data_IF_088537437809
#
_entry.id   IF_088537437809
#
_cell.length_a   1.000
_cell.length_b   1.000
_cell.length_c   1.000
_cell.angle_alpha   90.00
_cell.angle_beta   90.00
_cell.angle_gamma   90.00
#
_symmetry.space_group_name_H-M   'P 1'
#
loop_
_entity.id
_entity.type
_entity.pdbx_description
1 polymer ?
#
# COMPACT_ATOMS: atom_id res chain seq x y z
N UNK A 1 -14.30 -20.76 1.27
CA UNK A 1 -15.45 -20.57 -0.10
C UNK A 1 -14.10 -20.83 -1.17
N UNK A 2 -14.12 -21.95 -1.88
CA UNK A 2 -13.52 -22.55 -2.98
C UNK A 2 -13.87 -21.08 -4.00
N UNK A 3 -12.84 -20.67 -4.51
CA UNK A 3 -13.48 -19.81 -5.53
C UNK A 3 -13.36 -20.69 -7.08
N UNK A 4 -14.51 -20.67 -7.30
CA UNK A 4 -14.64 -21.45 -8.75
C UNK A 4 -13.62 -21.13 -9.42
N UNK A 5 -13.09 -21.77 -10.33
CA UNK A 5 -12.30 -21.91 -11.52
C UNK A 5 -13.60 -21.92 -12.64
N UNK A 6 -13.78 -20.44 -12.83
CA UNK A 6 -15.12 -20.42 -14.53
C UNK A 6 -13.56 -20.03 -15.17
N UNK A 7 -14.53 -20.82 -16.33
CA UNK A 7 -13.60 -20.74 -17.57
C UNK A 7 -13.43 -19.10 -17.88
N UNK A 8 -12.18 -18.58 -17.83
CA UNK A 8 -12.43 -17.37 -18.17
C UNK A 8 -12.65 -17.43 -19.80
N UNK A 9 -13.31 -16.30 -20.54
CA UNK A 9 -13.70 -15.92 -22.14
C UNK A 9 -11.93 -15.88 -22.79
N UNK A 10 -11.92 -15.91 -23.95
CA UNK A 10 -10.55 -15.87 -24.34
C UNK A 10 -10.22 -15.24 -24.91
N UNK A 11 -11.47 -13.37 -25.05
CA UNK A 11 -11.31 -12.55 -25.39
C UNK A 11 -10.95 -11.65 -24.07
N UNK A 12 -11.38 -12.13 -22.99
CA UNK A 12 -11.09 -11.09 -22.04
C UNK A 12 -9.44 -11.75 -20.89
N UNK A 13 -8.93 -12.96 -21.45
CA UNK A 13 -7.74 -13.40 -21.36
C UNK A 13 -6.79 -12.96 -22.01
N UNK A 14 -7.24 -12.08 -23.65
CA UNK A 14 -6.25 -11.73 -24.34
C UNK A 14 -5.91 -10.08 -24.13
N UNK A 15 -6.79 -9.62 -23.00
CA UNK A 15 -6.39 -8.21 -22.75
C UNK A 15 -5.09 -8.17 -21.97
N UNK A 16 -4.94 -9.49 -20.92
CA UNK A 16 -4.26 -8.90 -20.10
C UNK A 16 -2.97 -9.41 -20.15
N UNK A 17 -1.82 -8.11 -20.66
CA UNK A 17 -0.85 -7.93 -21.37
C UNK A 17 0.26 -7.61 -20.04
N UNK A 18 0.10 -6.89 -19.04
CA UNK A 18 0.51 -6.94 -17.70
C UNK A 18 -0.46 -6.91 -16.61
N UNK A 19 0.03 -7.41 -15.64
CA UNK A 19 -0.39 -7.83 -14.19
C UNK A 19 -1.57 -9.26 -14.38
N UNK A 20 -0.80 -10.22 -15.24
CA UNK A 20 -1.66 -11.60 -14.61
C UNK A 20 -1.58 -11.95 -13.46
N UNK A 21 -2.79 -11.84 -12.94
CA UNK A 21 -3.18 -12.72 -11.88
C UNK A 21 -2.34 -13.70 -11.36
N UNK A 22 -1.33 -14.13 -10.52
CA UNK A 22 -1.28 -15.71 -10.27
C UNK A 22 -1.05 -15.65 -8.70
N UNK A 23 -1.49 -16.61 -8.45
CA UNK A 23 -0.60 -16.97 -6.43
C UNK A 23 0.22 -17.01 -5.92
N UNK A 24 0.51 -15.96 -5.22
CA UNK A 24 2.19 -16.05 -4.55
C UNK A 24 2.67 -16.86 -4.48
N UNK A 25 4.10 -17.16 -5.12
CA UNK A 25 4.75 -18.59 -4.91
C UNK A 25 5.78 -17.44 -4.81
N UNK A 26 7.23 -18.22 -3.75
CA UNK A 26 8.24 -17.64 -3.72
C UNK A 26 9.31 -18.48 -4.23
N UNK A 27 8.86 -19.65 -4.92
CA UNK A 27 9.72 -21.17 -5.61
C UNK A 27 9.88 -20.68 -7.17
N UNK A 28 8.24 -19.78 -7.38
CA UNK A 28 8.59 -19.40 -8.93
C UNK A 28 9.26 -18.82 -9.37
N UNK A 29 10.21 -19.18 -11.07
CA UNK A 29 10.52 -17.74 -11.53
C UNK A 29 10.16 -16.46 -11.34
N UNK A 30 10.40 -15.37 -11.19
CA UNK A 30 9.90 -14.06 -11.24
C UNK A 30 9.30 -13.44 -12.64
N UNK A 31 8.40 -13.09 -12.65
CA UNK A 31 8.23 -12.40 -14.35
C UNK A 31 7.45 -11.09 -14.20
N UNK A 32 8.24 -10.31 -14.82
CA UNK A 32 7.46 -8.64 -14.32
C UNK A 32 6.32 -8.16 -14.23
N UNK A 33 5.86 -9.37 -15.69
CA UNK A 33 4.01 -8.74 -16.11
C UNK A 33 2.73 -9.94 -15.70
N UNK A 34 3.55 -10.58 -14.40
CA UNK A 34 2.43 -11.39 -13.01
C UNK A 34 2.78 -10.83 -12.07
N UNK A 35 1.37 -10.38 -11.49
CA UNK A 35 1.19 -10.13 -10.33
C UNK A 35 0.66 -10.79 -8.92
N UNK A 36 0.29 -10.29 -7.69
CA UNK A 36 -0.04 -11.14 -6.94
C UNK A 36 -1.18 -10.38 -5.91
N UNK A 37 -2.16 -11.06 -5.35
CA UNK A 37 -3.13 -10.13 -4.19
C UNK A 37 -2.73 -10.71 -3.07
N UNK A 38 -2.69 -9.78 -2.01
CA UNK A 38 -2.53 -9.97 -0.80
C UNK A 38 -3.77 -9.49 0.49
N UNK A 39 -4.05 -10.29 1.15
CA UNK A 39 -4.85 -9.95 1.92
C UNK A 39 -4.16 -9.02 2.80
N UNK A 40 -4.58 -7.76 4.27
CA UNK A 40 -3.79 -6.72 4.79
C UNK A 40 -3.23 -7.74 5.77
N UNK A 41 -3.76 -9.17 6.28
CA UNK A 41 -3.21 -9.81 7.09
C UNK A 41 -1.90 -10.90 6.58
N UNK A 42 -1.43 -10.49 5.51
CA UNK A 42 -0.38 -11.07 5.40
C UNK A 42 0.80 -10.13 5.65
N UNK A 43 1.04 -8.59 5.23
CA UNK A 43 1.48 -8.35 5.33
C UNK A 43 1.90 -7.90 7.36
N UNK A 44 3.27 -8.06 7.58
CA UNK A 44 3.61 -8.35 8.36
C UNK A 44 3.88 -10.00 9.19
N UNK A 45 4.04 -11.07 7.98
CA UNK A 45 4.37 -11.86 8.41
C UNK A 45 5.49 -12.80 7.01
N UNK A 46 5.35 -12.36 6.46
CA UNK A 46 6.00 -12.74 5.25
C UNK A 46 6.75 -11.56 4.34
N UNK A 47 7.09 -10.58 5.07
CA UNK A 47 7.39 -9.39 5.01
C UNK A 47 9.00 -9.27 3.86
N UNK A 48 9.82 -10.43 3.97
CA UNK A 48 11.23 -9.78 2.86
C UNK A 48 10.91 -10.66 1.84
N UNK A 49 10.18 -11.98 2.24
CA UNK A 49 9.49 -12.34 0.63
C UNK A 49 8.98 -11.35 -0.31
N UNK A 50 7.98 -10.53 0.77
CA UNK A 50 6.68 -9.59 -0.21
C UNK A 50 7.92 -8.18 -0.43
N UNK A 51 8.85 -8.15 0.37
CA UNK A 51 9.95 -6.88 -0.17
C UNK A 51 10.64 -7.53 -1.66
N UNK A 52 11.25 -8.49 -1.70
CA UNK A 52 12.05 -9.34 -2.74
C UNK A 52 10.95 -9.75 -3.94
N UNK A 53 10.15 -9.86 -3.38
CA UNK A 53 9.22 -9.46 -4.87
C UNK A 53 8.93 -8.51 -5.56
N UNK A 54 8.80 -7.73 -4.32
CA UNK A 54 8.20 -5.83 -4.78
C UNK A 54 9.18 -5.10 -5.65
N UNK A 55 10.66 -6.04 -6.24
CA UNK A 55 11.83 -5.33 -6.34
C UNK A 55 11.32 -5.73 -8.03
N UNK A 56 11.18 -6.80 -8.56
CA UNK A 56 10.28 -6.96 -9.76
C UNK A 56 9.21 -7.18 -10.11
N UNK A 57 8.37 -7.41 -9.50
CA UNK A 57 6.61 -7.42 -9.90
C UNK A 57 5.81 -6.41 -8.87
N UNK A 58 4.40 -6.61 -8.81
CA UNK A 58 4.08 -5.58 -8.70
C UNK A 58 2.73 -6.26 -7.88
N UNK A 59 2.69 -5.81 -6.42
CA UNK A 59 1.26 -6.57 -5.67
C UNK A 59 0.42 -5.46 -5.24
N UNK A 60 -0.92 -6.50 -5.08
CA UNK A 60 -1.65 -5.65 -4.71
C UNK A 60 -2.26 -6.01 -3.10
N UNK A 61 -2.29 -4.99 -2.31
CA UNK A 61 -2.79 -4.88 -0.92
C UNK A 61 -4.60 -4.74 -1.02
N UNK A 62 -5.30 -5.51 -0.10
CA UNK A 62 -6.37 -5.19 -0.36
C UNK A 62 -7.06 -5.81 1.45
N UNK A 63 -8.25 -4.54 1.88
CA UNK A 63 -8.97 -5.37 3.19
C UNK A 63 -9.25 -6.32 3.20
N UNK A 64 -9.30 -7.10 4.35
CA UNK A 64 -10.14 -8.09 5.11
C UNK A 64 -11.60 -7.86 4.73
N UNK A 65 -11.74 -9.37 4.09
CA UNK A 65 -13.85 -9.13 4.14
C UNK A 65 -14.02 -9.49 5.30
N UNK A 66 -13.63 -9.19 6.59
CA UNK A 66 -14.87 -8.82 7.85
C UNK A 66 -14.67 -7.64 8.40
N UNK A 67 -14.01 -6.77 7.65
CA UNK A 67 -14.50 -5.27 7.61
C UNK A 67 -15.19 -4.55 6.94
N UNK A 68 -16.53 -4.99 7.65
CA UNK A 68 -17.96 -5.13 6.71
C UNK A 68 -18.41 -3.49 7.05
N UNK A 69 -18.22 -2.49 7.82
CA UNK A 69 -17.88 -1.30 7.98
C UNK A 69 -17.44 -0.47 7.07
N UNK A 70 -16.50 -0.82 6.13
CA UNK A 70 -15.57 -0.52 5.27
C UNK A 70 -14.61 0.53 5.66
N UNK A 71 -13.90 -0.45 6.75
CA UNK A 71 -13.13 0.65 8.17
C UNK A 71 -11.66 0.74 6.50
N UNK A 72 -10.67 1.35 6.97
CA UNK A 72 -9.52 1.30 6.10
C UNK A 72 -8.02 0.67 7.51
N UNK A 73 -7.08 0.24 6.60
CA UNK A 73 -6.18 -0.55 7.48
C UNK A 73 -5.01 0.55 7.16
N UNK A 74 -3.83 0.54 7.94
CA UNK A 74 -2.91 1.15 8.01
C UNK A 74 -2.15 1.24 6.51
N UNK A 75 -2.06 1.86 5.79
CA UNK A 75 -1.38 1.82 4.78
C UNK A 75 0.19 1.97 4.84
N UNK A 76 1.12 2.42 5.67
CA UNK A 76 2.41 2.88 5.86
C UNK A 76 3.24 1.50 5.77
N UNK A 77 2.79 0.48 6.87
CA UNK A 77 3.68 -1.15 7.15
C UNK A 77 3.56 -1.74 5.32
N UNK A 78 2.41 -1.68 4.40
CA UNK A 78 2.55 -2.19 2.81
C UNK A 78 2.88 -1.38 2.24
N UNK A 79 3.52 -0.48 2.54
CA UNK A 79 4.25 0.88 1.32
C UNK A 79 5.60 0.69 1.74
N UNK A 80 5.95 0.36 3.46
CA UNK A 80 7.32 -0.40 3.97
C UNK A 80 7.88 -1.29 3.46
N UNK A 81 6.71 -2.16 2.92
CA UNK A 81 7.45 -3.35 1.73
C UNK A 81 7.34 -3.52 0.69
N UNK A 82 7.38 -2.49 0.16
CA UNK A 82 7.17 -1.70 -1.33
C UNK A 82 5.91 -2.16 -2.12
N UNK A 83 4.97 -2.33 -1.58
CA UNK A 83 3.99 -3.13 -2.09
C UNK A 83 3.17 -1.53 -3.02
N UNK A 84 3.01 -1.66 -3.99
CA UNK A 84 2.73 -0.61 -4.94
C UNK A 84 1.38 -0.47 -4.91
N UNK A 85 0.30 -1.07 -4.95
CA UNK A 85 -0.99 -1.14 -5.03
C UNK A 85 -2.25 -1.51 -3.83
N UNK A 86 -1.88 -0.58 -2.77
CA UNK A 86 -2.18 -0.63 -1.47
C UNK A 86 -4.08 -0.32 -1.42
N UNK A 87 -5.36 -0.50 -1.83
CA UNK A 87 -6.36 -0.38 -2.04
C UNK A 87 -6.65 -0.28 -0.60
N UNK A 88 -7.58 0.83 -0.42
CA UNK A 88 -8.67 1.75 0.49
C UNK A 88 -9.63 1.96 -0.27
N UNK A 89 -10.84 1.53 0.76
CA UNK A 89 -12.09 2.26 0.70
C UNK A 89 -12.33 3.65 1.07
N UNK A 90 -12.42 4.62 -0.56
CA UNK A 90 -12.17 5.86 -0.91
C UNK A 90 -13.50 6.36 -0.27
N UNK A 91 -14.50 5.73 0.11
CA UNK A 91 -16.22 5.97 0.53
C UNK A 91 -15.99 6.28 2.29
N UNK A 92 -14.87 5.95 2.72
CA UNK A 92 -14.37 6.42 4.39
C UNK A 92 -13.61 7.49 4.38
N UNK A 93 -13.91 8.47 4.50
CA UNK A 93 -12.81 9.41 5.48
C UNK A 93 -12.03 9.51 6.08
N UNK A 94 -11.28 8.12 6.88
CA UNK A 94 -10.71 8.05 8.07
C UNK A 94 -9.33 8.53 8.26
N UNK A 95 -8.53 8.05 9.62
CA UNK A 95 -7.25 8.72 9.23
C UNK A 95 -6.44 7.99 8.14
N UNK A 96 -6.54 6.96 7.21
CA UNK A 96 -5.65 6.53 6.31
C UNK A 96 -6.08 6.21 5.28
N UNK A 97 -7.20 7.20 4.83
CA UNK A 97 -7.63 7.76 3.71
C UNK A 97 -7.00 9.28 3.35
N UNK A 98 -6.91 9.79 4.68
CA UNK A 98 -6.11 10.95 5.26
C UNK A 98 -4.95 11.06 4.71
N UNK A 99 -4.04 9.85 5.30
CA UNK A 99 -2.45 9.98 4.84
C UNK A 99 -2.40 9.19 3.06
N UNK A 100 -3.02 8.07 2.63
CA UNK A 100 -3.31 8.18 1.11
C UNK A 100 -3.35 9.37 0.11
N UNK A 101 -4.18 10.23 0.84
CA UNK A 101 -4.32 11.48 0.14
C UNK A 101 -3.07 12.63 0.24
N UNK A 102 -2.95 12.59 1.42
CA UNK A 102 -1.02 13.30 1.84
C UNK A 102 -0.10 12.94 0.70
N UNK A 103 -0.16 11.45 0.59
CA UNK A 103 1.77 10.33 0.28
C UNK A 103 1.16 10.65 -1.38
N UNK A 104 -0.31 10.77 -2.00
CA UNK A 104 -0.50 10.93 -3.47
C UNK A 104 -0.65 12.68 -3.73
N UNK A 105 -0.72 13.34 -2.68
CA UNK A 105 -0.39 14.71 -2.86
C UNK A 105 0.69 15.26 -3.61
N UNK A 106 1.89 14.35 -3.87
CA UNK A 106 3.23 14.74 -3.88
C UNK A 106 3.21 14.68 -5.76
N UNK A 107 4.17 14.79 -6.20
CA UNK A 107 4.75 14.42 -7.84
C UNK A 107 3.17 14.99 -8.24
N UNK A 108 2.73 15.96 -8.20
CA UNK A 108 1.64 17.01 -9.30
C UNK A 108 0.24 15.82 -8.78
N UNK A 109 0.04 15.26 -7.65
CA UNK A 109 -1.09 14.66 -7.58
C UNK A 109 -1.56 13.41 -9.10
N UNK A 110 -0.40 13.01 -9.54
CA UNK A 110 -0.78 12.09 -10.45
C UNK A 110 -0.77 10.80 -10.10
N UNK A 111 -1.00 10.48 -8.79
CA UNK A 111 -1.31 8.81 -8.28
C UNK A 111 -0.17 8.17 -8.72
N UNK A 112 1.10 8.86 -8.81
CA UNK A 112 2.43 8.10 -8.56
C UNK A 112 3.64 8.61 -7.99
N UNK A 113 4.26 7.83 -6.89
CA UNK A 113 5.15 8.65 -6.20
C UNK A 113 6.51 7.43 -6.35
N UNK A 114 7.77 7.78 -6.72
CA UNK A 114 8.69 7.35 -7.08
C UNK A 114 9.15 6.25 -5.17
N UNK A 115 9.36 5.16 -5.98
CA UNK A 115 9.96 4.62 -4.17
C UNK A 115 11.38 5.36 -3.71
N UNK A 116 11.55 5.03 -2.49
CA UNK A 116 13.38 5.45 -2.37
C UNK A 116 13.75 4.80 -2.66
N UNK A 117 15.43 4.88 -3.29
CA UNK A 117 16.13 3.89 -3.59
C UNK A 117 16.74 2.96 -3.20
N UNK A 118 16.97 3.35 -1.84
CA UNK A 118 17.17 1.92 -0.78
C UNK A 118 16.09 0.86 -0.29
N UNK A 119 15.10 1.47 -1.02
CA UNK A 119 14.10 0.28 -0.93
C UNK A 119 14.23 -0.63 -1.84
N UNK A 120 14.75 -0.76 -3.44
CA UNK A 120 15.25 -1.33 -4.49
C UNK A 120 16.81 -2.42 -3.33
N UNK A 121 16.65 -1.81 -3.24
CA UNK A 121 18.53 -2.74 -2.53
C UNK A 121 17.74 -3.96 -1.56
N UNK A 122 18.60 -5.49 -1.73
CA UNK A 122 18.17 -6.65 -1.76
C UNK A 122 18.09 -6.59 0.32
N UNK A 123 19.39 -6.12 0.59
CA UNK A 123 19.23 -6.05 1.92
C UNK A 123 18.47 -5.11 2.98
N UNK A 124 17.51 -4.10 2.87
CA UNK A 124 16.56 -3.12 3.19
C UNK A 124 15.83 -4.25 3.69
N UNK A 125 15.10 -3.89 4.83
CA UNK A 125 14.23 -4.06 5.90
C UNK A 125 13.92 -3.33 6.69
N UNK A 126 12.78 -3.03 6.36
CA UNK A 126 11.85 -2.26 7.38
C UNK A 126 11.61 -1.87 9.18
N UNK A 127 11.68 -3.51 9.39
CA UNK A 127 12.41 -3.19 10.85
C UNK A 127 13.70 -3.39 11.37
N UNK A 128 14.61 -3.04 10.85
CA UNK A 128 16.06 -2.62 11.03
C UNK A 128 16.71 -1.44 10.40
N UNK A 129 16.77 -0.60 11.21
CA UNK A 129 17.34 0.71 11.10
C UNK A 129 19.07 0.83 10.51
N UNK A 130 19.48 -0.49 10.74
CA UNK A 130 20.57 -0.32 9.99
C UNK A 130 20.76 -1.12 8.78
N UNK A 131 19.67 -1.45 7.79
CA UNK A 131 19.26 -2.02 7.11
C UNK A 131 19.21 -0.37 5.64
N UNK A 132 19.13 0.58 6.36
CA UNK A 132 18.87 1.86 5.36
C UNK A 132 20.37 2.31 4.89
N UNK A 133 21.33 1.55 4.52
CA UNK A 133 22.35 1.82 4.64
C UNK A 133 22.54 2.83 3.07
N UNK A 134 23.65 3.65 3.10
CA UNK A 134 23.57 4.47 1.80
C UNK A 134 23.03 6.28 2.52
N UNK A 135 22.64 7.00 1.25
CA UNK A 135 22.82 8.38 1.63
C UNK A 135 21.28 8.53 2.38
N UNK A 136 20.89 7.99 3.54
CA UNK A 136 19.57 7.94 4.23
C UNK A 136 20.13 8.82 4.97
N UNK A 137 20.13 10.60 5.40
CA UNK A 137 20.08 11.25 6.53
C UNK A 137 18.96 10.90 7.65
N UNK A 138 19.28 10.81 8.76
CA UNK A 138 17.86 11.44 9.30
C UNK A 138 18.00 12.94 10.03
N UNK A 139 16.64 12.60 10.11
CA UNK A 139 15.98 14.28 9.72
C UNK A 139 15.53 14.23 11.39
N UNK A 140 16.02 15.54 12.35
CA UNK A 140 15.43 15.27 13.57
C UNK A 140 13.87 17.13 13.52
N UNK A 141 12.90 16.57 13.76
CA UNK A 141 11.60 17.20 13.59
C UNK A 141 11.12 17.64 14.73
N UNK A 142 11.88 19.18 14.96
CA UNK A 142 10.72 19.39 16.31
C UNK A 142 9.59 20.02 16.03
N UNK A 143 8.39 20.42 16.69
CA UNK A 143 7.13 20.62 16.57
C UNK A 143 7.04 21.54 17.82
N UNK A 144 6.33 22.61 17.77
CA UNK A 144 5.72 23.15 18.92
C UNK A 144 4.53 23.90 18.27
N UNK A 145 3.36 24.00 19.01
CA UNK A 145 2.04 24.55 18.36
C UNK A 145 2.26 25.88 19.59
N UNK A 146 2.22 26.47 18.82
CA UNK A 146 1.79 28.17 19.16
C UNK A 146 0.34 28.71 19.50
N UNK A 147 -0.32 28.24 18.56
CA UNK A 147 -1.91 28.56 18.81
C UNK A 147 -2.54 28.18 17.34
N UNK A 148 -4.23 27.99 17.63
CA UNK A 148 -4.91 28.02 16.44
C UNK A 148 -5.72 29.08 16.25
N UNK A 149 -6.33 29.45 15.27
CA UNK A 149 -7.75 30.50 14.86
C UNK A 149 -8.30 30.13 13.82
N UNK A 150 -9.60 30.75 13.85
CA UNK A 150 -10.70 30.06 12.85
C UNK A 150 -11.06 28.60 12.59
N UNK A 151 -10.74 27.78 13.65
CA UNK A 151 -11.34 26.12 14.06
C UNK A 151 -12.20 26.37 13.78
N UNK A 152 -12.83 25.20 12.95
CA UNK A 152 -14.58 25.22 12.95
C UNK A 152 -15.44 24.67 14.38
N UNK A 153 -16.52 25.04 14.45
CA UNK A 153 -17.51 24.50 15.33
C UNK A 153 -17.39 23.07 15.48
N UNK A 154 -17.21 22.74 16.95
CA UNK A 154 -17.41 21.66 17.18
C UNK A 154 -19.24 20.80 17.00
N UNK A 155 -19.95 21.82 16.66
CA UNK A 155 -21.21 21.73 16.30
C UNK A 155 -21.87 20.95 14.89
N UNK A 156 -20.56 21.60 13.80
CA UNK A 156 -20.53 21.78 12.71
C UNK A 156 -19.54 20.30 11.88
N UNK A 157 -18.96 20.06 12.78
CA UNK A 157 -18.38 18.51 12.83
C UNK A 157 -19.11 17.08 12.60
N UNK A 158 -20.24 17.28 13.84
CA UNK A 158 -20.95 16.19 14.58
C UNK A 158 -22.25 15.99 13.51
N UNK A 159 -22.78 17.26 12.74
CA UNK A 159 -23.39 16.97 11.57
C UNK A 159 -23.26 16.04 10.34
N UNK A 160 -21.82 16.60 9.71
CA UNK A 160 -21.15 16.03 8.73
C UNK A 160 -20.90 14.84 8.55
N UNK A 161 -20.79 14.10 10.28
CA UNK A 161 -20.59 12.80 10.44
C UNK A 161 -21.73 11.58 10.63
N UNK A 162 -23.21 12.10 10.76
CA UNK A 162 -24.12 11.40 10.61
C UNK A 162 -24.86 11.52 8.99
#
# INVERSE_FOLDING_TARGET
KKERSKNIAQELSDLVIYFQAVPFSPSRPRKFFETSSFSEERIGRDDELIIQYNQFQISRVYPKFLRVTSTNFDPLPKWNVGCQMVALNYQTPDKYMQINQAMFAQNGRCGYVLKPSFMNNSYYNPSEVLSLRGNVEAVVLTVTVLGGRNLGSMTSAVRDMQ
#
